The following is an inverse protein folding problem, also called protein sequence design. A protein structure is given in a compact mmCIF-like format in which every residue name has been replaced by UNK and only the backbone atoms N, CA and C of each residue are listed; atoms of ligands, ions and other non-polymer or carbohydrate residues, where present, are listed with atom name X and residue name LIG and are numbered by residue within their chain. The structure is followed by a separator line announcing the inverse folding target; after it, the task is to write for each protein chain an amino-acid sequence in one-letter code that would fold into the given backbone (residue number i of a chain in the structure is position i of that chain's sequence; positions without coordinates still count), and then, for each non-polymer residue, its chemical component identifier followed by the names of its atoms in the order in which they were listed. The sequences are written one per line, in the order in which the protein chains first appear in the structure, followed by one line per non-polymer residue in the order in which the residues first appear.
data_IF_974558173149
#
_entry.id   IF_974558173149
#
_cell.length_a   1.000
_cell.length_b   1.000
_cell.length_c   1.000
_cell.angle_alpha   90.00
_cell.angle_beta   90.00
_cell.angle_gamma   90.00
#
_symmetry.space_group_name_H-M   'P 1'
#
loop_
_entity.id
_entity.type
_entity.pdbx_description
1 polymer ?
#
# COMPACT_ATOMS: atom_id res chain seq x y z
N UNK A 1 7.05 -15.09 -23.10
CA UNK A 1 5.17 -15.88 -22.76
C UNK A 1 5.77 -16.67 -21.29
N UNK A 2 5.59 -15.36 -20.25
CA UNK A 2 4.97 -16.81 -18.86
C UNK A 2 3.54 -16.08 -18.05
N UNK A 3 2.52 -17.28 -18.56
CA UNK A 3 1.73 -16.84 -18.25
C UNK A 3 1.16 -16.78 -16.40
N UNK A 4 0.01 -16.10 -16.23
CA UNK A 4 -0.52 -15.50 -14.69
C UNK A 4 -0.21 -16.42 -13.88
N UNK A 5 0.19 -16.47 -13.02
CA UNK A 5 0.80 -17.09 -11.88
C UNK A 5 -0.79 -17.48 -11.21
N UNK A 6 -1.82 -17.79 -11.21
CA UNK A 6 -3.11 -17.80 -10.60
C UNK A 6 -2.31 -18.61 -9.29
N UNK A 7 -2.81 -17.73 -8.03
CA UNK A 7 -2.57 -18.69 -6.75
C UNK A 7 -3.96 -19.02 -6.27
N UNK A 8 -3.88 -20.54 -6.95
CA UNK A 8 -4.94 -21.54 -6.27
C UNK A 8 -4.60 -22.56 -5.90
N UNK A 9 -5.44 -23.05 -4.76
CA UNK A 9 -5.32 -24.73 -4.05
C UNK A 9 -3.97 -25.08 -3.96
N UNK A 10 -3.50 -25.32 -2.99
CA UNK A 10 -2.65 -26.33 -2.44
C UNK A 10 -2.15 -26.04 -0.84
N UNK A 11 -1.81 -26.99 -0.22
CA UNK A 11 -2.09 -27.09 1.24
C UNK A 11 -0.36 -26.24 1.77
N UNK A 12 -0.04 -25.34 2.55
CA UNK A 12 1.19 -24.06 2.95
C UNK A 12 1.46 -24.93 3.99
N UNK A 13 2.60 -25.84 4.11
CA UNK A 13 3.57 -26.00 4.93
C UNK A 13 4.10 -25.12 5.97
N UNK A 14 3.69 -24.38 7.22
CA UNK A 14 4.66 -23.27 7.88
C UNK A 14 5.33 -24.27 8.73
N UNK A 15 6.54 -24.42 9.06
CA UNK A 15 7.30 -24.95 10.08
C UNK A 15 6.84 -26.58 10.56
N UNK A 16 6.69 -26.56 11.93
CA UNK A 16 6.63 -27.99 12.47
C UNK A 16 5.34 -28.20 12.78
N UNK A 17 4.10 -27.40 12.31
CA UNK A 17 2.80 -27.35 12.70
C UNK A 17 1.42 -27.03 11.87
N UNK A 18 0.87 -28.04 11.72
CA UNK A 18 0.10 -28.12 10.59
C UNK A 18 -1.24 -27.17 10.63
N UNK A 19 -1.40 -25.79 10.26
CA UNK A 19 -2.41 -25.13 10.74
C UNK A 19 -3.44 -25.28 9.36
N UNK A 20 -4.71 -26.08 9.13
CA UNK A 20 -5.62 -26.48 7.95
C UNK A 20 -6.56 -24.68 7.56
N UNK A 21 -6.12 -24.53 6.30
CA UNK A 21 -6.84 -23.72 5.69
C UNK A 21 -8.17 -23.67 5.70
N UNK A 22 -8.80 -24.01 6.52
CA UNK A 22 -10.22 -23.44 6.63
C UNK A 22 -10.50 -23.05 7.65
N UNK A 23 -9.65 -22.29 9.01
CA UNK A 23 -9.90 -21.63 9.76
C UNK A 23 -10.78 -20.11 9.35
N UNK A 24 -9.56 -19.78 8.30
CA UNK A 24 -9.33 -18.48 7.46
C UNK A 24 -11.21 -17.86 7.03
N UNK A 25 -12.06 -19.19 6.76
CA UNK A 25 -12.70 -19.07 6.00
C UNK A 25 -14.34 -18.15 6.13
N UNK A 26 -14.73 -18.19 7.54
CA UNK A 26 -16.24 -17.35 8.18
C UNK A 26 -16.23 -16.14 7.77
N UNK A 27 -14.86 -15.32 7.44
CA UNK A 27 -15.11 -14.01 7.13
C UNK A 27 -15.72 -13.22 5.41
N UNK A 28 -15.60 -14.36 4.74
CA UNK A 28 -15.54 -14.12 2.92
C UNK A 28 -16.70 -14.87 2.35
N UNK A 29 -17.53 -15.58 3.06
CA UNK A 29 -18.45 -15.98 2.72
C UNK A 29 -19.62 -15.37 2.65
N UNK A 30 -19.78 -14.42 3.84
CA UNK A 30 -21.31 -13.28 3.66
C UNK A 30 -20.96 -12.74 2.67
N UNK A 31 -19.83 -11.88 1.68
CA UNK A 31 -19.86 -10.95 1.04
C UNK A 31 -21.02 -11.77 -0.34
N UNK A 32 -20.78 -13.42 -0.98
CA UNK A 32 -21.33 -13.90 -2.09
C UNK A 32 -22.73 -14.08 -1.86
N UNK A 33 -22.65 -14.72 -0.74
CA UNK A 33 -24.65 -14.59 -0.67
C UNK A 33 -25.78 -13.20 -0.95
N UNK A 34 -24.84 -12.44 -1.12
CA UNK A 34 -25.87 -10.93 -1.54
C UNK A 34 -26.02 -11.34 -3.18
N UNK A 35 -25.19 -11.83 -3.80
CA UNK A 35 -25.17 -11.39 -5.49
C UNK A 35 -25.68 -12.20 -6.10
N UNK A 36 -26.12 -13.64 -5.61
CA UNK A 36 -27.00 -14.32 -6.16
C UNK A 36 -28.28 -13.92 -6.73
N UNK A 37 -29.46 -13.02 -6.19
CA UNK A 37 -30.24 -12.97 -6.52
C UNK A 37 -30.88 -12.40 -8.04
N UNK A 38 -30.49 -12.62 -8.89
CA UNK A 38 -30.85 -12.18 -10.48
C UNK A 38 -31.03 -13.64 -11.33
N UNK A 39 -31.85 -13.79 -11.94
CA UNK A 39 -32.42 -15.18 -12.39
C UNK A 39 -31.67 -15.05 -14.06
N UNK A 40 -31.66 -16.08 -14.59
CA UNK A 40 -31.33 -16.71 -15.56
C UNK A 40 -31.87 -16.75 -17.01
N UNK A 41 -31.56 -17.37 -18.31
CA UNK A 41 -31.25 -18.44 -18.74
C UNK A 41 -30.93 -17.74 -20.18
N UNK A 42 -29.80 -19.43 -20.66
CA UNK A 42 -29.96 -19.80 -21.91
C UNK A 42 -28.69 -19.98 -22.98
N UNK A 43 -28.47 -21.36 -23.16
CA UNK A 43 -27.88 -21.96 -24.44
C UNK A 43 -26.65 -22.59 -24.08
N UNK A 44 -26.38 -23.84 -24.07
CA UNK A 44 -25.26 -24.97 -24.00
C UNK A 44 -25.12 -25.59 -25.91
N UNK A 45 -24.17 -25.75 -26.31
CA UNK A 45 -23.38 -27.38 -26.91
C UNK A 45 -22.38 -27.82 -26.56
N UNK A 46 -22.34 -29.29 -26.22
CA UNK A 46 -22.09 -30.19 -26.58
C UNK A 46 -20.39 -30.19 -26.70
N UNK A 47 -19.98 -31.00 -25.68
CA UNK A 47 -18.94 -31.90 -25.66
C UNK A 47 -17.71 -31.53 -26.36
N UNK A 48 -16.53 -30.96 -25.70
CA UNK A 48 -15.09 -30.59 -26.23
C UNK A 48 -14.34 -32.27 -25.64
N UNK A 49 -13.31 -33.09 -26.45
CA UNK A 49 -13.13 -34.41 -25.94
C UNK A 49 -11.89 -33.82 -24.80
N UNK A 50 -11.68 -35.07 -23.73
CA UNK A 50 -11.68 -35.24 -22.76
C UNK A 50 -10.18 -34.96 -22.77
N UNK A 51 -9.52 -33.80 -22.38
CA UNK A 51 -8.03 -33.72 -22.58
C UNK A 51 -7.45 -34.34 -21.46
N UNK A 52 -6.58 -35.06 -21.24
CA UNK A 52 -5.96 -36.01 -20.32
C UNK A 52 -5.07 -34.58 -19.27
N UNK A 53 -5.49 -34.18 -18.45
CA UNK A 53 -5.16 -33.10 -17.50
C UNK A 53 -3.81 -34.13 -17.03
N UNK A 54 -2.53 -33.30 -17.36
CA UNK A 54 -1.14 -33.86 -16.97
C UNK A 54 -0.78 -33.81 -15.46
N UNK A 55 -0.68 -35.32 -15.02
CA UNK A 55 0.01 -35.66 -13.64
C UNK A 55 0.03 -34.91 -13.03
N UNK A 56 -0.86 -33.63 -11.77
CA UNK A 56 -0.42 -33.21 -10.40
C UNK A 56 0.66 -33.77 -10.00
N UNK A 57 1.72 -33.19 -10.39
CA UNK A 57 2.92 -33.60 -8.71
C UNK A 57 2.62 -32.29 -8.27
N UNK A 58 1.60 -32.54 -6.54
CA UNK A 58 1.90 -31.92 -6.13
C UNK A 58 3.40 -30.81 -5.64
N UNK A 59 3.18 -29.61 -6.26
CA UNK A 59 5.03 -28.62 -6.40
C UNK A 59 4.19 -27.91 -5.15
N UNK A 60 4.87 -28.47 -4.19
CA UNK A 60 4.65 -27.78 -2.32
C UNK A 60 5.12 -26.26 -2.82
N UNK A 61 4.44 -25.39 -2.86
CA UNK A 61 5.26 -23.91 -3.27
C UNK A 61 5.61 -23.68 -1.80
N UNK A 62 6.99 -23.62 -1.63
CA UNK A 62 7.80 -22.87 -0.02
C UNK A 62 7.43 -21.46 -0.21
N UNK A 63 6.33 -21.11 0.53
CA UNK A 63 5.86 -19.22 0.99
C UNK A 63 7.30 -19.23 1.81
N UNK A 64 7.98 -18.42 1.61
CA UNK A 64 9.03 -17.43 1.98
C UNK A 64 8.83 -16.98 3.43
N UNK A 65 9.13 -17.37 4.53
CA UNK A 65 8.94 -17.10 5.60
C UNK A 65 9.17 -15.73 5.95
N UNK A 66 8.56 -14.97 6.63
CA UNK A 66 8.31 -13.43 6.58
C UNK A 66 9.22 -13.45 7.85
N UNK A 67 9.76 -12.75 8.23
CA UNK A 67 10.74 -12.77 9.42
C UNK A 67 9.81 -11.97 10.49
N UNK A 68 9.81 -12.37 11.83
CA UNK A 68 9.02 -11.30 12.65
C UNK A 68 9.02 -10.38 12.62
N UNK A 69 8.41 -9.35 12.61
CA UNK A 69 8.24 -8.01 12.69
C UNK A 69 7.63 -7.71 14.25
N UNK A 70 8.73 -6.83 15.13
CA UNK A 70 8.58 -6.49 16.39
C UNK A 70 7.41 -5.71 17.12
N UNK A 71 6.62 -5.62 17.51
CA UNK A 71 5.94 -4.39 18.17
C UNK A 71 6.55 -3.38 18.22
N UNK A 72 5.69 -2.21 17.78
CA UNK A 72 6.27 -1.07 18.46
C UNK A 72 6.51 -0.62 20.21
N UNK A 73 7.27 -0.09 20.28
CA UNK A 73 7.55 0.13 22.03
C UNK A 73 6.43 1.21 22.28
N UNK A 74 5.95 0.99 23.03
CA UNK A 74 4.79 2.03 24.18
C UNK A 74 4.67 3.14 23.73
N UNK A 75 6.04 3.79 23.72
CA UNK A 75 6.11 5.04 23.27
C UNK A 75 5.49 6.09 22.09
N UNK A 76 4.94 4.70 21.35
CA UNK A 76 5.27 4.76 20.03
C UNK A 76 3.38 4.36 19.69
N UNK A 77 3.09 3.35 20.35
CA UNK A 77 1.57 2.57 19.75
C UNK A 77 0.24 3.36 20.04
N UNK A 78 0.47 4.92 19.84
CA UNK A 78 -0.14 5.71 19.74
C UNK A 78 -0.37 6.95 19.03
N UNK A 79 0.82 6.51 18.45
CA UNK A 79 1.23 7.91 17.33
C UNK A 79 1.27 7.22 15.62
N UNK A 80 0.32 8.39 15.57
CA UNK A 80 0.27 8.69 14.11
C UNK A 80 1.06 9.81 13.36
N UNK A 81 1.58 9.59 12.10
CA UNK A 81 2.55 10.37 11.49
C UNK A 81 1.46 11.25 10.60
N UNK A 82 1.93 12.32 10.83
CA UNK A 82 0.71 13.40 9.81
C UNK A 82 1.50 14.22 9.28
N UNK A 83 3.17 14.87 9.60
CA UNK A 83 3.84 15.78 9.08
C UNK A 83 5.16 15.55 10.06
N UNK A 84 6.44 15.71 9.60
CA UNK A 84 7.84 16.12 10.39
C UNK A 84 6.98 17.82 11.22
N UNK A 85 7.41 18.06 12.11
CA UNK A 85 7.42 19.75 12.82
C UNK A 85 8.87 20.52 12.87
N UNK A 86 9.68 19.23 12.22
CA UNK A 86 11.40 19.92 12.51
C UNK A 86 11.11 21.39 11.09
N UNK A 87 11.85 22.74 11.11
CA UNK A 87 11.99 23.05 10.55
C UNK A 87 13.36 23.31 9.09
N UNK A 88 13.85 21.76 8.88
CA UNK A 88 14.47 21.55 8.10
C UNK A 88 14.24 21.52 6.44
N UNK A 89 13.37 22.31 6.12
CA UNK A 89 12.49 22.07 4.65
C UNK A 89 12.70 20.68 3.67
N UNK A 90 12.23 19.62 4.75
CA UNK A 90 11.98 18.37 3.97
C UNK A 90 10.34 18.58 3.54
N UNK A 91 9.82 17.93 2.36
CA UNK A 91 8.69 17.51 1.60
C UNK A 91 8.62 15.79 1.68
N UNK A 92 7.91 15.14 1.84
CA UNK A 92 7.85 14.12 1.61
C UNK A 92 6.81 13.67 0.72
N UNK A 93 6.80 13.42 -0.78
CA UNK A 93 6.06 12.60 -1.93
C UNK A 93 5.28 11.31 -1.40
N UNK A 94 3.79 11.14 -1.16
CA UNK A 94 3.76 9.91 -0.83
C UNK A 94 2.49 9.50 -1.70
N UNK A 95 2.83 8.19 -2.32
CA UNK A 95 1.58 7.75 -3.46
C UNK A 95 0.55 6.69 -2.96
N UNK A 96 -0.50 6.61 -3.42
CA UNK A 96 -1.08 5.57 -2.86
C UNK A 96 -1.60 4.56 -3.76
N UNK A 97 -1.25 3.32 -4.02
CA UNK A 97 -1.77 2.25 -5.23
C UNK A 97 -2.72 1.54 -4.51
N UNK A 98 -4.18 1.65 -4.55
CA UNK A 98 -5.31 1.09 -4.02
C UNK A 98 -5.51 -0.04 -4.74
N UNK A 99 -6.81 -1.24 -4.95
CA UNK A 99 -7.29 -1.47 -6.29
C UNK A 99 -9.24 -1.45 -5.02
N UNK A 100 -9.99 -0.25 -5.57
CA UNK A 100 -11.06 -0.48 -5.28
C UNK A 100 -12.05 -1.15 -6.13
N UNK A 101 -11.72 -2.03 -6.95
CA UNK A 101 -12.37 -2.38 -7.95
C UNK A 101 -11.70 -3.68 -8.47
N UNK A 102 -12.21 -4.35 -9.45
CA UNK A 102 -11.35 -6.05 -10.26
C UNK A 102 -10.03 -5.84 -10.30
N UNK A 103 -9.80 -4.83 -10.59
CA UNK A 103 -7.88 -4.62 -11.23
C UNK A 103 -7.61 -2.83 -10.77
N UNK A 104 -6.52 -2.87 -9.69
CA UNK A 104 -5.91 -1.80 -9.53
C UNK A 104 -5.29 -1.22 -11.11
N UNK A 105 -5.16 0.18 -11.44
CA UNK A 105 -4.59 0.54 -12.57
C UNK A 105 -3.36 1.25 -12.30
N UNK A 106 -2.03 1.13 -12.92
CA UNK A 106 -0.88 1.69 -12.78
C UNK A 106 -0.85 2.90 -13.80
N UNK A 107 -0.36 4.04 -13.45
CA UNK A 107 0.46 5.15 -14.14
C UNK A 107 1.87 5.31 -14.17
N UNK A 108 2.21 4.85 -14.99
CA UNK A 108 3.41 4.65 -15.09
C UNK A 108 3.85 6.06 -15.69
N UNK A 109 3.06 6.66 -15.88
CA UNK A 109 4.04 8.22 -16.18
C UNK A 109 4.43 9.13 -14.82
N UNK A 110 3.57 8.55 -13.95
CA UNK A 110 3.88 9.64 -12.48
C UNK A 110 5.55 8.62 -12.30
N UNK A 111 5.82 7.17 -12.23
CA UNK A 111 6.50 6.51 -11.31
C UNK A 111 7.88 7.35 -12.63
N UNK A 112 7.95 7.36 -14.21
CA UNK A 112 8.90 7.73 -14.57
C UNK A 112 9.49 9.32 -14.83
N UNK A 113 8.08 10.22 -14.18
CA UNK A 113 8.34 11.63 -13.60
C UNK A 113 9.37 11.37 -12.49
N UNK A 114 9.00 10.56 -11.56
CA UNK A 114 9.49 10.60 -9.89
C UNK A 114 11.30 10.29 -10.33
N UNK A 115 11.73 9.17 -11.05
CA UNK A 115 12.36 8.47 -11.80
C UNK A 115 13.37 9.43 -12.49
N UNK A 116 12.87 10.54 -13.27
CA UNK A 116 13.46 11.41 -14.38
C UNK A 116 13.88 12.30 -13.10
N UNK A 117 13.02 13.40 -11.99
CA UNK A 117 13.30 14.40 -11.31
C UNK A 117 13.90 14.12 -9.94
N UNK A 118 14.27 12.34 -10.03
CA UNK A 118 14.77 12.08 -8.93
C UNK A 118 14.59 12.75 -7.37
N UNK A 119 12.98 12.32 -7.57
CA UNK A 119 12.06 12.47 -6.53
C UNK A 119 12.25 11.04 -5.61
N UNK A 120 13.04 11.30 -4.33
CA UNK A 120 12.36 10.52 -3.23
C UNK A 120 10.98 10.02 -2.86
N UNK A 121 10.93 8.66 -2.46
CA UNK A 121 8.80 8.91 -2.48
C UNK A 121 8.65 7.74 -1.65
N UNK A 122 7.44 7.54 -0.71
CA UNK A 122 7.03 6.65 -0.08
C UNK A 122 5.89 5.92 -0.84
N UNK A 123 5.79 4.43 -1.51
CA UNK A 123 4.94 4.65 -2.09
C UNK A 123 3.80 3.57 -1.35
N UNK A 124 2.93 3.52 -1.13
CA UNK A 124 1.62 3.03 0.19
C UNK A 124 0.69 1.50 -0.89
N UNK A 125 1.16 0.47 -0.77
CA UNK A 125 0.63 -0.80 -1.92
C UNK A 125 -0.03 -1.00 -1.39
N UNK A 126 -1.63 -1.50 -2.03
CA UNK A 126 -2.72 -2.52 -1.55
C UNK A 126 -2.12 -3.84 -1.90
N UNK A 127 -2.17 -4.40 -1.09
CA UNK A 127 -2.80 -6.29 -1.07
C UNK A 127 -3.03 -6.70 -2.47
N UNK A 128 -4.37 -6.33 -2.60
CA UNK A 128 -4.90 -6.60 -3.98
C UNK A 128 -4.06 -6.00 -5.06
N UNK A 129 -3.26 -4.99 -4.99
CA UNK A 129 -2.77 -4.12 -6.68
C UNK A 129 -1.68 -4.93 -6.58
N UNK A 130 -0.55 -5.34 -5.18
CA UNK A 130 0.62 -5.77 -5.84
C UNK A 130 0.16 -7.49 -5.99
N UNK A 131 -0.87 -8.16 -5.78
CA UNK A 131 -1.46 -9.23 -6.83
C UNK A 131 -1.10 -9.35 -7.82
N UNK A 132 -2.04 -8.23 -8.15
CA UNK A 132 -2.51 -8.12 -9.76
C UNK A 132 -1.10 -7.04 -10.27
N UNK A 133 -0.25 -6.65 -10.08
CA UNK A 133 0.80 -5.64 -10.33
C UNK A 133 2.16 -6.34 -9.67
N UNK A 134 2.72 -7.36 -10.12
CA UNK A 134 3.91 -7.95 -9.19
C UNK A 134 5.08 -7.64 -10.17
N UNK A 135 4.91 -7.35 -11.20
CA UNK A 135 6.41 -6.71 -12.71
C UNK A 135 6.36 -5.42 -12.26
N UNK A 136 5.25 -4.55 -11.70
CA UNK A 136 5.53 -3.19 -11.36
C UNK A 136 6.33 -3.03 -10.07
N UNK A 137 5.22 -3.80 -8.68
CA UNK A 137 5.92 -3.71 -7.86
C UNK A 137 7.58 -4.24 -7.54
N UNK A 138 8.15 -5.42 -8.24
CA UNK A 138 9.17 -5.64 -8.24
C UNK A 138 10.27 -4.52 -8.64
N UNK A 139 9.83 -3.74 -9.75
CA UNK A 139 10.58 -2.74 -10.53
C UNK A 139 10.37 -1.85 -9.27
N UNK A 140 9.74 -1.48 -9.03
CA UNK A 140 9.39 0.06 -7.56
C UNK A 140 10.20 -0.67 -6.79
N UNK A 141 10.32 -1.49 -6.06
CA UNK A 141 11.01 -2.27 -4.74
C UNK A 141 12.70 -2.60 -4.87
N UNK A 142 13.00 -2.36 -6.36
CA UNK A 142 14.03 -2.42 -6.87
C UNK A 142 15.06 -1.01 -6.78
N UNK A 143 14.54 0.11 -7.17
CA UNK A 143 14.76 1.00 -7.02
C UNK A 143 14.89 1.99 -5.77
N UNK A 144 15.91 2.60 -5.57
CA UNK A 144 16.57 2.83 -4.48
C UNK A 144 16.13 4.36 -3.51
N UNK A 145 15.45 5.26 -4.84
CA UNK A 145 14.40 6.25 -4.14
C UNK A 145 13.36 5.95 -3.97
N UNK A 146 13.03 4.85 -3.80
CA UNK A 146 11.33 4.52 -3.62
C UNK A 146 11.85 3.48 -1.96
N UNK A 147 10.25 4.00 -1.21
CA UNK A 147 10.40 3.05 -0.32
C UNK A 147 9.01 2.51 -0.52
N UNK A 148 8.67 1.65 0.16
CA UNK A 148 7.32 0.63 0.31
C UNK A 148 6.49 0.86 1.38
N UNK A 149 5.53 1.19 2.02
CA UNK A 149 4.35 1.35 2.61
C UNK A 149 2.93 0.05 2.82
N UNK A 150 2.83 -0.16 3.70
CA UNK A 150 1.24 -0.78 3.59
C UNK A 150 0.15 -0.23 3.16
N UNK A 151 -0.58 -0.62 2.48
CA UNK A 151 -2.18 0.05 2.35
C UNK A 151 -3.38 -0.74 2.11
N UNK A 152 -3.49 -2.22 3.63
CA UNK A 152 -4.31 -2.80 3.27
C UNK A 152 -4.63 -3.38 2.51
N UNK A 153 -5.28 -4.70 2.77
CA UNK A 153 -5.70 -5.40 0.88
C UNK A 153 -6.84 -5.04 0.32
N UNK A 154 -7.98 -4.98 0.78
CA UNK A 154 -8.99 -4.72 0.22
C UNK A 154 -9.74 -3.20 0.15
N UNK A 155 -8.59 -2.37 0.90
CA UNK A 155 -8.87 -0.82 1.01
C UNK A 155 -10.02 -0.70 1.81
N UNK A 156 -10.56 -1.29 2.91
CA UNK A 156 -11.89 -1.18 3.47
C UNK A 156 -11.85 0.12 4.79
N UNK A 157 -12.87 0.66 5.20
CA UNK A 157 -12.92 1.46 6.36
C UNK A 157 -12.42 0.58 7.46
N UNK A 158 -11.34 0.97 7.98
CA UNK A 158 -10.39 -0.13 9.10
C UNK A 158 -10.82 -0.12 10.20
N UNK A 159 -11.31 1.45 10.41
CA UNK A 159 -12.11 1.68 11.95
C UNK A 159 -13.57 0.53 12.38
N UNK A 160 -14.26 0.44 11.27
CA UNK A 160 -15.48 -0.17 10.90
C UNK A 160 -15.09 -1.52 11.58
N UNK A 161 -13.90 -2.26 11.26
CA UNK A 161 -13.69 -3.67 10.88
C UNK A 161 -13.61 -4.33 12.35
N UNK A 162 -13.21 -5.36 12.82
CA UNK A 162 -12.71 -6.00 13.95
C UNK A 162 -11.65 -6.43 13.94
N UNK A 163 -10.88 -6.18 15.20
CA UNK A 163 -9.34 -6.33 15.40
C UNK A 163 -8.39 -7.95 14.68
N UNK A 164 -9.29 -8.32 14.54
CA UNK A 164 -8.68 -9.59 14.01
C UNK A 164 -8.65 -9.56 11.92
N UNK A 165 -10.11 -8.89 11.29
CA UNK A 165 -10.09 -8.29 10.24
C UNK A 165 -9.34 -7.57 9.77
N UNK A 166 -8.48 -6.37 10.59
CA UNK A 166 -7.84 -4.93 10.79
C UNK A 166 -6.15 -5.72 10.61
N UNK A 167 -6.44 -6.99 11.31
CA UNK A 167 -4.90 -7.87 11.43
C UNK A 167 -4.87 -8.65 10.04
N UNK A 168 -6.00 -8.83 9.47
CA UNK A 168 -5.85 -9.97 8.55
C UNK A 168 -5.55 -9.09 6.76
N UNK A 169 -5.94 -7.89 6.84
CA UNK A 169 -5.80 -6.60 5.81
C UNK A 169 -4.74 -6.03 6.00
N UNK A 170 -3.78 -6.05 7.27
CA UNK A 170 -2.27 -6.03 7.53
C UNK A 170 -1.19 -6.63 7.05
N UNK A 171 -1.41 -8.31 7.53
CA UNK A 171 -0.74 -9.24 7.30
C UNK A 171 -0.91 -9.69 6.18
N UNK A 172 -1.71 -10.32 5.28
CA UNK A 172 -1.68 -10.46 4.02
C UNK A 172 -1.11 -9.65 3.07
N UNK A 173 -1.20 -8.07 3.06
CA UNK A 173 -0.50 -7.26 2.78
C UNK A 173 1.33 -7.33 2.95
N UNK A 174 1.23 -7.20 4.01
CA UNK A 174 2.49 -7.64 4.50
C UNK A 174 3.28 -8.86 3.89
N UNK A 175 2.71 -9.69 3.90
CA UNK A 175 3.26 -11.11 3.57
C UNK A 175 3.26 -10.57 1.52
N UNK A 176 2.42 -10.02 0.96
CA UNK A 176 2.73 -9.90 -0.72
C UNK A 176 3.59 -9.34 -0.87
N UNK A 177 3.79 -8.17 -0.24
CA UNK A 177 5.05 -6.98 -0.23
C UNK A 177 6.43 -8.00 -0.28
N UNK A 178 6.46 -8.83 1.09
CA UNK A 178 7.82 -9.28 1.27
C UNK A 178 8.01 -10.61 0.48
N UNK A 179 6.70 -11.43 -0.17
CA UNK A 179 7.16 -12.72 -1.09
C UNK A 179 7.58 -12.39 -2.38
N UNK A 180 7.21 -11.31 -2.81
CA UNK A 180 7.42 -10.22 -3.87
C UNK A 180 8.85 -9.52 -4.59
N UNK A 181 9.04 -8.88 -3.09
CA UNK A 181 10.31 -7.87 -2.99
C UNK A 181 11.25 -8.11 -2.17
N UNK A 182 11.19 -8.88 -1.11
CA UNK A 182 12.26 -9.21 -0.43
C UNK A 182 11.78 -8.23 0.68
N UNK A 183 11.19 -7.43 0.68
CA UNK A 183 10.91 -5.76 1.59
C UNK A 183 9.65 -6.03 2.79
N UNK A 184 9.97 -5.87 3.90
CA UNK A 184 9.05 -5.49 5.02
C UNK A 184 8.53 -4.68 5.06
N UNK A 185 7.38 -3.87 4.86
CA UNK A 185 7.00 -2.59 5.08
C UNK A 185 6.84 -2.48 6.54
N UNK A 186 7.49 -0.83 6.82
CA UNK A 186 7.47 -0.78 8.40
C UNK A 186 6.51 0.02 8.28
N UNK A 187 5.64 1.48 7.36
CA UNK A 187 4.52 1.78 7.70
C UNK A 187 3.79 1.34 7.32
N UNK A 188 2.53 2.02 7.78
CA UNK A 188 1.06 1.76 6.60
C UNK A 188 0.00 2.74 6.61
N UNK A 189 -0.63 2.92 5.80
CA UNK A 189 -1.93 4.13 5.55
C UNK A 189 -2.69 3.85 5.59
N UNK A 190 -3.78 3.77 6.75
CA UNK A 190 -5.18 3.87 6.47
C UNK A 190 -5.88 4.16 5.35
N UNK A 191 -6.30 2.80 4.18
CA UNK A 191 -7.63 4.11 3.38
C UNK A 191 -8.51 5.08 3.84
N UNK A 192 -8.93 6.10 3.24
CA UNK A 192 -9.46 7.19 3.73
C UNK A 192 -8.93 7.89 4.45
N UNK A 193 -8.11 8.27 5.15
CA UNK A 193 -7.47 8.81 6.30
C UNK A 193 -7.85 8.20 7.52
N UNK A 194 -8.88 7.09 7.83
CA UNK A 194 -9.94 6.40 8.74
C UNK A 194 -9.23 5.96 9.94
N UNK A 195 -8.76 6.66 10.97
CA UNK A 195 -8.32 6.10 12.44
C UNK A 195 -8.63 6.15 13.21
N UNK A 196 -8.66 5.57 14.34
CA UNK A 196 -8.71 5.61 15.63
C UNK A 196 -7.64 5.11 16.73
N UNK A 197 -7.95 4.97 18.04
CA UNK A 197 -6.76 4.94 18.94
C UNK A 197 -6.74 3.14 18.94
N UNK A 198 -7.80 2.71 19.15
CA UNK A 198 -7.74 1.42 18.97
C UNK A 198 -7.10 0.28 17.95
N UNK A 199 -7.42 0.71 16.38
CA UNK A 199 -6.39 1.21 15.42
C UNK A 199 -5.00 1.24 14.96
N UNK A 200 -4.92 2.07 16.18
CA UNK A 200 -3.40 2.24 15.71
C UNK A 200 -2.64 1.15 16.96
N UNK A 201 -3.40 0.97 18.34
CA UNK A 201 -3.20 0.62 18.58
C UNK A 201 -2.76 -0.99 18.10
N UNK A 202 -3.46 -1.42 17.31
CA UNK A 202 -4.06 -2.60 16.73
C UNK A 202 -2.53 -2.77 15.45
N UNK A 203 -2.51 -1.70 15.05
CA UNK A 203 -1.38 -1.69 13.90
C UNK A 203 0.48 -1.71 14.61
N UNK A 204 0.50 -0.87 15.58
CA UNK A 204 1.52 -0.95 16.76
C UNK A 204 2.23 -2.38 17.14
N UNK A 205 1.02 -2.90 17.12
CA UNK A 205 1.39 -4.32 17.77
C UNK A 205 2.04 -5.35 16.77
N UNK A 206 1.60 -4.67 15.54
CA UNK A 206 1.83 -5.47 14.01
C UNK A 206 3.85 -4.73 14.13
N UNK A 207 3.83 -3.86 14.44
CA UNK A 207 5.18 -3.22 14.62
C UNK A 207 5.25 -1.82 13.07
N UNK A 208 3.93 -2.08 13.19
CA UNK A 208 3.49 -0.44 11.99
C UNK A 208 3.61 0.80 12.36
N UNK A 209 4.21 1.94 11.63
CA UNK A 209 3.64 3.02 11.84
C UNK A 209 2.67 3.71 11.39
N UNK A 210 1.46 4.22 11.46
CA UNK A 210 0.28 4.49 10.89
C UNK A 210 1.15 5.73 10.16
N UNK A 211 1.04 5.95 9.60
CA UNK A 211 1.31 7.06 7.98
C UNK A 211 0.04 8.31 7.93
N UNK A 212 0.18 8.86 7.83
CA UNK A 212 -1.35 9.87 7.62
C UNK A 212 -0.34 11.22 6.47
N UNK A 213 -1.14 11.95 6.39
CA UNK A 213 -0.70 13.48 5.63
C UNK A 213 -1.41 14.50 6.07
N UNK A 214 -0.42 15.53 6.22
CA UNK A 214 -1.35 17.18 6.39
C UNK A 214 -1.49 17.39 5.26
N UNK A 215 -1.13 17.04 3.87
CA UNK A 215 -1.91 17.93 2.49
C UNK A 215 -2.11 16.42 1.25
N UNK A 216 -3.13 16.52 0.93
CA UNK A 216 -4.34 16.00 0.01
C UNK A 216 -3.70 16.85 -1.05
N UNK A 217 -3.41 16.61 -2.04
CA UNK A 217 -3.17 17.17 -3.58
C UNK A 217 -4.45 16.88 -4.38
N UNK A 218 -5.31 16.43 -4.24
CA UNK A 218 -6.53 16.58 -4.49
C UNK A 218 -6.50 15.86 -6.08
N UNK A 219 -5.68 14.77 -6.20
CA UNK A 219 -5.31 13.70 -7.72
C UNK A 219 -6.16 12.73 -7.63
N UNK A 220 -6.73 12.61 -7.00
CA UNK A 220 -8.33 11.29 -6.90
C UNK A 220 -9.02 11.65 -7.59
N UNK A 221 -9.36 13.42 -7.42
CA UNK A 221 -10.32 13.68 -8.97
C UNK A 221 -9.83 13.99 -9.73
N UNK A 222 -10.01 13.01 -10.90
CA UNK A 222 -9.84 13.12 -12.19
C UNK A 222 -9.93 14.04 -13.01
N UNK A 223 -11.23 15.22 -12.95
CA UNK A 223 -11.57 16.34 -13.79
C UNK A 223 -10.61 17.77 -13.09
N UNK A 224 -9.75 17.62 -12.03
CA UNK A 224 -8.79 18.54 -11.48
C UNK A 224 -7.60 18.83 -12.41
N UNK A 225 -7.54 20.82 -12.76
CA UNK A 225 -6.64 21.03 -14.11
C UNK A 225 -5.48 20.57 -13.29
N UNK A 226 -4.60 20.69 -14.36
CA UNK A 226 -2.89 20.78 -13.89
C UNK A 226 -2.10 21.54 -13.00
N UNK A 227 -2.96 22.71 -13.45
CA UNK A 227 -2.75 24.51 -12.52
C UNK A 227 -3.05 23.95 -11.68
N UNK A 228 -4.56 23.36 -10.89
CA UNK A 228 -4.98 23.63 -10.10
C UNK A 228 -3.94 22.68 -8.66
N UNK A 229 -3.88 21.54 -9.28
CA UNK A 229 -3.32 20.72 -8.42
C UNK A 229 -2.04 20.83 -7.86
N UNK A 230 -0.62 21.57 -9.28
CA UNK A 230 0.17 22.26 -8.71
C UNK A 230 0.05 23.85 -8.13
N UNK A 231 -0.52 24.22 -8.33
CA UNK A 231 -0.92 25.33 -7.43
C UNK A 231 -0.90 24.73 -5.85
N UNK A 232 -1.92 24.52 -5.55
CA UNK A 232 -2.84 23.83 -4.84
C UNK A 232 -0.83 23.37 -3.71
N UNK A 233 -1.07 22.59 -4.03
CA UNK A 233 0.57 22.11 -3.69
C UNK A 233 1.61 22.98 -3.08
N UNK A 234 2.37 23.23 -4.12
CA UNK A 234 3.10 24.58 -4.02
C UNK A 234 2.40 25.91 -2.90
N UNK A 235 1.30 25.91 -2.78
CA UNK A 235 1.07 26.66 -1.91
C UNK A 235 0.73 26.23 -0.82
N UNK A 236 0.86 24.93 -0.19
CA UNK A 236 0.17 24.39 1.01
C UNK A 236 1.79 23.58 1.24
N UNK A 237 2.33 23.46 0.58
CA UNK A 237 3.02 22.14 1.09
C UNK A 237 4.06 23.42 2.18
N UNK A 238 4.67 22.80 3.73
CA UNK A 238 5.59 23.15 4.41
C UNK A 238 6.48 22.59 4.90
N UNK A 239 7.16 22.78 5.82
CA UNK A 239 8.14 21.87 6.49
C UNK A 239 7.78 20.90 7.12
N UNK A 240 8.11 19.51 6.69
CA UNK A 240 7.88 18.17 7.01
C UNK A 240 6.92 18.23 6.20
N UNK A 241 6.07 18.63 5.63
CA UNK A 241 4.62 18.01 5.25
C UNK A 241 4.69 16.58 4.43
N UNK A 242 4.13 16.15 4.67
CA UNK A 242 3.68 14.86 4.24
C UNK A 242 2.50 14.57 3.05
N UNK A 243 2.80 14.84 1.62
CA UNK A 243 1.77 15.51 0.49
C UNK A 243 1.27 13.95 0.11
N UNK A 244 -0.03 13.66 -0.05
CA UNK A 244 -0.77 12.48 -0.41
C UNK A 244 -0.99 12.85 -2.02
N UNK A 245 -0.61 11.24 -2.43
CA UNK A 245 -0.55 11.78 -4.08
C UNK A 245 -1.22 10.18 -4.68
N UNK A 246 -1.63 9.80 -5.70
CA UNK A 246 -1.97 8.66 -6.45
C UNK A 246 -1.19 8.08 -7.69
N UNK A 247 -0.82 6.84 -7.28
CA UNK A 247 -0.43 6.15 -8.31
C UNK A 247 -1.37 5.17 -9.69
N UNK A 248 -2.15 4.82 -8.79
CA UNK A 248 -3.12 4.01 -9.49
C UNK A 248 -4.07 4.58 -10.43
N UNK A 249 -4.01 5.63 -10.67
CA UNK A 249 -4.66 6.27 -12.01
C UNK A 249 -3.94 6.71 -12.78
N UNK A 250 -4.24 5.87 -14.12
CA UNK A 250 -3.44 6.32 -15.26
C UNK A 250 -3.62 7.48 -16.34
N UNK A 251 -5.13 7.68 -16.04
CA UNK A 251 -5.59 9.38 -16.47
C UNK A 251 -5.56 10.96 -15.57
N UNK A 252 -4.77 10.18 -14.78
CA UNK A 252 -4.63 11.45 -13.28
C UNK A 252 -3.63 12.73 -14.10
N UNK A 253 -3.99 13.71 -13.87
CA UNK A 253 -2.48 15.01 -13.76
C UNK A 253 -1.12 14.93 -13.02
N UNK A 254 -1.30 14.01 -12.13
CA UNK A 254 -0.06 14.11 -11.13
C UNK A 254 1.29 13.98 -12.10
N UNK A 255 1.40 13.03 -12.86
CA UNK A 255 2.78 13.21 -13.68
C UNK A 255 2.80 14.74 -14.74
N UNK A 256 1.86 15.34 -14.87
CA UNK A 256 2.07 16.50 -15.38
C UNK A 256 2.79 17.49 -14.85
N UNK A 257 2.56 17.95 -13.21
CA UNK A 257 2.76 18.59 -12.40
C UNK A 257 4.12 18.64 -12.01
N UNK A 258 4.83 16.93 -11.42
CA UNK A 258 5.32 16.89 -10.45
C UNK A 258 6.98 17.84 -11.18
N UNK A 259 7.27 17.77 -12.33
CA UNK A 259 8.73 18.47 -12.50
C UNK A 259 8.39 19.98 -12.12
N UNK A 260 7.21 20.29 -12.60
CA UNK A 260 7.26 21.92 -11.88
C UNK A 260 7.25 22.16 -10.53
N UNK A 261 6.49 21.10 -9.79
CA UNK A 261 6.56 20.48 -8.19
C UNK A 261 8.23 21.40 -7.41
N UNK A 262 8.53 19.73 -8.42
CA UNK A 262 10.11 19.39 -8.12
C UNK A 262 11.07 21.27 -8.11
N UNK A 263 11.20 21.49 -8.83
CA UNK A 263 11.75 22.35 -9.51
C UNK A 263 11.15 23.65 -8.21
N UNK A 264 10.47 23.90 -8.30
CA UNK A 264 9.75 25.04 -7.61
C UNK A 264 10.03 24.85 -5.89
N UNK A 265 9.89 23.53 -6.00
CA UNK A 265 10.31 23.63 -4.11
C UNK A 265 11.54 23.52 -4.08
N UNK A 266 12.79 22.76 -4.45
CA UNK A 266 14.24 23.02 -4.72
C UNK A 266 14.38 24.68 -4.94
N UNK A 267 13.99 25.41 -5.53
CA UNK A 267 14.07 26.87 -5.85
C UNK A 267 13.79 27.50 -4.70
N UNK A 268 12.58 27.05 -3.65
CA UNK A 268 12.29 27.64 -2.05
C UNK A 268 13.59 27.05 -1.18
N UNK A 269 14.46 26.14 -1.53
CA UNK A 269 15.03 25.48 -0.52
C UNK A 269 14.95 24.40 -0.01
N UNK A 270 13.47 23.55 -0.43
CA UNK A 270 13.11 22.30 -0.21
C UNK A 270 13.97 21.05 -0.79
N UNK A 271 14.26 20.55 0.28
CA UNK A 271 14.66 18.91 -0.18
C UNK A 271 13.37 17.70 0.15
N UNK A 272 13.30 16.99 -1.18
CA UNK A 272 12.39 15.75 -0.97
C UNK A 272 13.09 14.37 0.14
N UNK A 273 12.19 13.97 0.52
CA UNK A 273 12.42 13.00 1.32
C UNK A 273 11.33 11.93 1.17
N UNK A 274 11.90 10.79 1.93
CA UNK A 274 10.43 9.20 2.15
C UNK A 274 10.12 9.79 3.42
N UNK A 275 9.32 9.09 4.12
CA UNK A 275 8.83 8.77 5.34
C UNK A 275 9.56 8.32 6.15
N UNK A 276 10.37 7.60 5.94
CA UNK A 276 11.31 7.07 6.53
C UNK A 276 12.97 8.28 7.33
N UNK A 277 12.60 8.82 6.17
CA UNK A 277 13.66 10.01 6.70
C UNK A 277 13.05 11.28 7.21
N UNK A 278 11.62 11.38 7.31
CA UNK A 278 11.24 12.50 8.65
C UNK A 278 11.19 11.60 9.68
N UNK A 279 10.57 10.39 9.68
CA UNK A 279 10.79 9.56 11.02
C UNK A 279 12.15 9.74 11.93
N UNK A 280 13.42 9.48 10.87
CA UNK A 280 14.26 9.08 12.09
C UNK A 280 14.99 10.26 12.51
N UNK A 281 14.71 11.56 11.80
CA UNK A 281 14.67 12.80 12.21
C UNK A 281 13.73 13.20 14.00
N UNK A 282 12.72 13.08 13.48
CA UNK A 282 11.84 12.87 14.94
C UNK A 282 12.14 12.14 16.26
N UNK A 283 12.92 10.80 16.05
CA UNK A 283 13.53 10.68 17.02
C UNK A 283 14.79 11.04 17.69
N UNK A 284 15.49 11.72 16.78
CA UNK A 284 16.22 12.42 17.14
C UNK A 284 16.52 13.46 18.12
N UNK A 285 15.31 13.90 18.25
CA UNK A 285 14.67 15.40 18.96
C UNK A 285 13.39 14.85 20.10
N UNK A 286 12.81 13.24 20.10
CA UNK A 286 12.26 13.15 20.77
C UNK A 286 13.25 13.25 22.48
N UNK A 287 12.95 14.06 23.31
CA UNK A 287 13.09 14.04 24.45
C UNK A 287 11.86 13.49 25.20
N UNK A 288 11.39 12.47 26.34
CA UNK A 288 10.32 12.03 26.75
C UNK A 288 10.10 13.09 27.53
N UNK A 289 8.76 13.13 28.12
CA UNK A 289 8.94 14.56 28.82
C UNK A 289 9.84 14.49 30.35
N UNK A 290 10.29 15.39 30.64
CA UNK A 290 11.16 15.40 32.12
C UNK A 290 9.87 15.84 33.00
N UNK A 291 10.01 14.58 34.14
CA UNK A 291 8.74 14.36 34.89
C UNK A 291 8.65 15.45 35.78
#
# INVERSE_FOLDING_TARGET
LLGGIALRRGNVRVGAASVPWVELRHAAHEIDAYISTAQSPLWCPASLPEQQEPDEADVAVSLPWMPPVEPLGDTLIDTVLWRDNEDDKRVALTFDACSTFYHGQYNRAVIDALVKEQIPATLFIGGHWAETHPTELQFLAAHPQFELGNHTYSHPHMTLLSPERQREELLWTQYLIFSLTGHVPRFWRPPYGETDDALTYTTAQLGLYTVEFDLPAGDADLNISPTRLRDWVLHKATSGSIVVMHMNHPTSKTALVLPEIARTLRARGYTFAKVSDLLDNMRHHFHPPRT
#
